data_IF_132560395110
#
_entry.id   IF_132560395110
#
_cell.length_a   1.000
_cell.length_b   1.000
_cell.length_c   1.000
_cell.angle_alpha   90.00
_cell.angle_beta   90.00
_cell.angle_gamma   90.00
#
_symmetry.space_group_name_H-M   'P 1'
#
loop_
_entity.id
_entity.type
_entity.pdbx_description
1 polymer ?
#
# COMPACT_ATOMS: atom_id res chain seq x y z
N UNK A 1 10.70 7.87 -1.92
CA UNK A 1 9.89 8.00 -3.11
C UNK A 1 8.76 8.93 -2.43
N UNK A 2 8.75 10.13 -3.54
CA UNK A 2 7.39 11.01 -3.34
C UNK A 2 6.23 10.32 -3.76
N UNK A 3 5.07 10.10 -3.23
CA UNK A 3 3.66 10.06 -4.74
C UNK A 3 3.47 11.19 -4.82
N UNK A 4 3.27 11.56 -6.10
CA UNK A 4 2.80 12.93 -6.82
C UNK A 4 0.99 13.35 -6.65
N UNK A 5 0.71 11.57 -6.84
CA UNK A 5 -0.73 11.39 -6.72
C UNK A 5 -1.21 12.10 -5.07
N UNK A 6 -0.76 11.41 -4.20
CA UNK A 6 -1.01 11.58 -3.07
C UNK A 6 -0.91 13.23 -2.52
N UNK A 7 0.11 13.41 -3.25
CA UNK A 7 1.19 15.15 -2.78
C UNK A 7 -0.49 15.88 -3.44
N UNK A 8 -0.97 15.58 -4.64
CA UNK A 8 -1.91 16.14 -5.34
C UNK A 8 -3.16 16.13 -4.37
N UNK A 9 -3.88 14.92 -3.65
CA UNK A 9 -5.12 15.07 -3.19
C UNK A 9 -4.76 15.62 -1.78
N UNK A 10 -3.73 16.00 -1.15
CA UNK A 10 -3.29 16.89 -0.05
C UNK A 10 -3.45 17.65 -0.45
N UNK A 11 -2.97 18.51 -1.60
CA UNK A 11 -3.14 20.16 -2.23
C UNK A 11 -4.72 20.11 -2.36
N UNK A 12 -5.59 19.64 -2.85
CA UNK A 12 -6.98 20.26 -2.94
C UNK A 12 -7.58 19.68 -1.88
N UNK A 13 -7.15 19.53 -0.48
CA UNK A 13 -7.58 19.17 0.76
C UNK A 13 -7.05 20.20 1.43
N UNK A 14 -6.79 21.52 1.22
CA UNK A 14 -6.34 22.42 1.87
C UNK A 14 -5.02 22.33 3.08
N UNK A 15 -4.50 21.15 2.21
CA UNK A 15 -3.26 20.55 2.72
C UNK A 15 -3.45 19.81 4.16
N UNK A 16 -4.63 19.04 3.94
CA UNK A 16 -4.87 18.39 5.34
C UNK A 16 -4.50 17.17 5.13
N UNK A 17 -3.71 16.22 6.05
CA UNK A 17 -2.95 15.59 5.71
C UNK A 17 -3.94 13.81 6.96
N UNK A 18 -4.97 14.31 7.48
CA UNK A 18 -5.66 13.51 8.56
C UNK A 18 -6.67 12.95 8.01
N UNK A 19 -6.08 12.26 7.22
CA UNK A 19 -7.15 11.13 6.49
C UNK A 19 -6.84 9.47 6.49
N UNK A 20 -6.88 8.32 6.87
CA UNK A 20 -6.99 7.30 6.43
C UNK A 20 -6.26 7.02 5.15
N UNK A 21 -4.86 6.17 4.91
CA UNK A 21 -4.27 5.54 3.83
C UNK A 21 -4.12 4.50 3.76
N UNK A 22 -4.73 3.47 2.87
CA UNK A 22 -4.32 1.87 2.49
C UNK A 22 -3.29 2.08 1.49
N UNK A 23 -2.14 1.77 1.65
CA UNK A 23 -0.75 1.55 1.34
C UNK A 23 -0.52 0.23 1.05
N UNK A 24 -0.54 0.04 -0.53
CA UNK A 24 0.32 -1.23 -0.35
C UNK A 24 1.41 -1.37 -1.02
N UNK A 25 2.55 -2.00 -0.29
CA UNK A 25 3.60 -2.05 -1.06
C UNK A 25 4.10 -3.08 -1.94
N UNK A 26 4.57 -2.88 -3.50
CA UNK A 26 4.81 -2.93 -4.14
C UNK A 26 6.06 -3.47 -4.68
N UNK A 27 6.65 -3.47 -3.56
CA UNK A 27 8.25 -3.82 -3.39
C UNK A 27 9.45 -2.23 -3.74
N UNK A 28 10.62 -2.56 -4.24
CA UNK A 28 11.86 -1.59 -4.59
C UNK A 28 12.37 -2.08 -5.77
N UNK A 29 12.57 -1.19 -6.96
CA UNK A 29 13.34 -1.89 -8.19
C UNK A 29 14.53 -2.14 -7.86
N UNK A 30 14.92 -2.91 -8.44
CA UNK A 30 16.04 -3.79 -8.48
C UNK A 30 17.41 -3.22 -9.09
N UNK A 31 18.26 -2.96 -8.51
CA UNK A 31 19.82 -2.21 -8.62
C UNK A 31 19.26 -0.69 -9.21
N UNK A 32 19.67 -0.47 -10.40
CA UNK A 32 19.41 0.45 -10.82
C UNK A 32 18.64 1.19 -12.06
N UNK A 33 17.66 0.21 -11.78
CA UNK A 33 16.17 0.05 -12.99
C UNK A 33 15.51 1.60 -12.23
N UNK A 34 15.37 1.82 -13.57
CA UNK A 34 14.34 3.17 -13.71
C UNK A 34 13.15 3.27 -12.99
N UNK A 35 12.76 4.25 -11.38
CA UNK A 35 11.73 3.64 -11.00
C UNK A 35 10.15 3.67 -12.26
N UNK A 36 10.33 4.70 -12.86
CA UNK A 36 8.95 4.66 -14.23
C UNK A 36 8.72 3.26 -14.42
N UNK A 37 10.10 2.68 -14.93
CA UNK A 37 9.74 1.28 -15.86
C UNK A 37 9.57 0.65 -14.84
N UNK A 38 10.00 0.22 -13.74
CA UNK A 38 9.66 -0.45 -12.75
C UNK A 38 7.68 -0.55 -12.43
N UNK A 39 7.52 0.89 -12.46
CA UNK A 39 5.88 1.02 -11.95
C UNK A 39 4.80 0.67 -13.26
N UNK A 40 5.18 0.46 -14.23
CA UNK A 40 4.73 0.60 -15.74
C UNK A 40 4.77 -1.23 -15.92
N UNK A 41 5.71 -2.01 -15.30
CA UNK A 41 6.25 -3.19 -15.32
C UNK A 41 5.14 -4.01 -15.11
N UNK A 42 4.82 -5.05 -15.39
CA UNK A 42 3.28 -6.02 -14.95
C UNK A 42 4.34 -6.84 -13.77
N UNK A 43 3.73 -7.40 -13.01
CA UNK A 43 4.28 -7.98 -11.79
C UNK A 43 4.58 -9.47 -12.61
N UNK A 44 6.11 -10.20 -11.95
CA UNK A 44 6.32 -11.45 -11.94
C UNK A 44 5.09 -12.15 -11.15
N UNK A 45 5.10 -13.45 -11.80
CA UNK A 45 4.12 -14.46 -11.46
C UNK A 45 4.06 -14.18 -9.66
N UNK A 46 5.31 -14.70 -8.92
CA UNK A 46 5.97 -14.83 -7.87
C UNK A 46 5.22 -13.23 -6.98
N UNK A 47 5.65 -12.32 -7.17
CA UNK A 47 5.07 -11.00 -6.98
C UNK A 47 3.52 -10.96 -7.23
N UNK A 48 2.91 -11.15 -7.96
CA UNK A 48 1.29 -11.62 -8.49
C UNK A 48 0.57 -12.23 -7.21
N UNK A 49 1.40 -13.59 -6.53
CA UNK A 49 0.40 -14.27 -5.73
C UNK A 49 0.59 -13.52 -4.53
N UNK A 50 1.83 -12.54 -3.57
CA UNK A 50 1.81 -11.34 -2.66
C UNK A 50 0.90 -10.45 -2.80
N UNK A 51 0.99 -9.73 -4.34
CA UNK A 51 -0.35 -8.65 -4.13
C UNK A 51 -1.77 -9.71 -4.23
N UNK A 52 -2.23 -10.41 -4.79
CA UNK A 52 -3.63 -11.13 -4.50
C UNK A 52 -3.96 -11.14 -2.91
N UNK A 53 -2.87 -11.89 -2.62
CA UNK A 53 -2.82 -11.79 -1.12
C UNK A 53 -2.84 -10.51 -0.09
N UNK A 54 -1.98 -9.41 -0.44
CA UNK A 54 -2.14 -8.16 0.41
C UNK A 54 -3.11 -7.51 -0.69
N UNK A 55 -4.33 -7.53 -1.44
CA UNK A 55 -4.90 -7.13 -1.90
C UNK A 55 -6.40 -7.77 -0.73
N UNK A 56 -6.81 -9.58 -0.73
CA UNK A 56 -7.30 -10.10 0.41
C UNK A 56 -7.57 -9.54 1.08
N UNK A 57 -6.28 -8.94 2.08
CA UNK A 57 -6.00 -8.43 3.49
C UNK A 57 -6.53 -6.63 3.42
N UNK A 58 -6.19 -6.45 2.33
CA UNK A 58 -6.62 -4.82 2.44
C UNK A 58 -8.29 -4.82 2.04
N UNK A 59 -8.77 -5.64 1.25
CA UNK A 59 -10.44 -6.08 1.73
C UNK A 59 -10.88 -6.27 3.03
N UNK A 60 -11.17 -6.89 3.75
CA UNK A 60 -11.04 -7.25 5.00
C UNK A 60 -10.53 -5.81 6.04
N UNK A 61 -9.36 -5.55 5.80
CA UNK A 61 -9.27 -4.28 6.23
C UNK A 61 -9.74 -3.06 6.17
N UNK A 62 -10.18 -2.90 4.88
CA UNK A 62 -11.20 -1.75 4.48
C UNK A 62 -12.83 -2.14 4.85
N UNK A 63 -13.22 -3.60 5.15
CA UNK A 63 -14.77 -3.96 5.31
C UNK A 63 -14.59 -3.40 7.01
N UNK A 64 -13.44 -4.08 8.11
CA UNK A 64 -13.48 -3.49 9.11
C UNK A 64 -13.39 -2.51 9.77
N UNK A 65 -12.16 -1.35 8.84
CA UNK A 65 -12.63 -0.24 9.03
C UNK A 65 -13.54 0.49 9.12
N UNK A 66 -14.97 -0.11 7.79
CA UNK A 66 -15.78 0.63 7.50
C UNK A 66 -16.94 0.26 8.97
N UNK A 67 -16.77 -0.85 9.20
CA UNK A 67 -18.00 -1.34 10.35
C UNK A 67 -17.52 -1.31 12.18
N UNK A 68 -16.70 -1.22 12.49
CA UNK A 68 -15.86 -1.32 13.12
C UNK A 68 -15.36 0.13 14.01
N UNK A 69 -15.28 1.09 13.34
CA UNK A 69 -14.31 2.48 12.74
C UNK A 69 -12.57 2.04 13.24
N UNK A 70 -12.10 3.67 13.70
CA UNK A 70 -10.79 3.46 14.31
C UNK A 70 -10.48 2.99 15.36
N UNK A 71 -10.86 2.02 16.11
CA UNK A 71 -10.75 1.54 17.49
C UNK A 71 -9.86 0.39 17.32
N UNK A 72 -8.60 0.55 17.41
CA UNK A 72 -7.62 -0.69 18.15
C UNK A 72 -7.28 -1.76 16.95
N UNK A 73 -8.32 -1.87 15.27
CA UNK A 73 -8.18 -2.56 14.28
C UNK A 73 -7.34 -2.23 13.60
N UNK A 74 -6.76 -1.41 13.23
CA UNK A 74 -5.34 -0.61 12.33
C UNK A 74 -4.02 -0.94 12.49
N UNK A 75 -3.68 -1.05 13.72
CA UNK A 75 -2.82 -1.45 14.37
C UNK A 75 -2.35 -2.51 13.90
N UNK A 76 -3.29 -3.80 14.06
CA UNK A 76 -3.29 -5.14 14.06
C UNK A 76 -3.05 -5.07 12.53
N UNK A 77 -3.60 -4.39 11.67
CA UNK A 77 -3.16 -4.65 10.34
C UNK A 77 -2.18 -4.25 9.91
N UNK A 78 -1.52 -3.11 10.31
CA UNK A 78 0.19 -2.63 10.20
C UNK A 78 1.05 -3.73 11.10
N UNK A 79 0.85 -4.42 11.52
CA UNK A 79 1.44 -5.66 12.41
C UNK A 79 1.70 -6.88 11.22
N UNK A 80 0.62 -7.03 10.99
CA UNK A 80 0.48 -8.48 10.17
C UNK A 80 0.34 -8.31 8.97
N UNK A 81 1.05 -7.67 8.22
CA UNK A 81 1.00 -7.03 6.96
C UNK A 81 2.85 -8.06 6.71
N UNK A 82 2.16 -9.23 5.87
CA UNK A 82 3.09 -10.48 5.86
C UNK A 82 4.00 -9.72 4.14
N UNK A 83 3.50 -9.31 3.43
CA UNK A 83 4.88 -8.71 2.49
C UNK A 83 5.78 -7.65 2.76
N UNK A 84 6.09 -7.43 4.12
CA UNK A 84 7.13 -6.50 4.52
C UNK A 84 8.61 -7.69 4.63
N UNK A 85 8.31 -8.83 4.63
CA UNK A 85 9.35 -9.84 4.83
C UNK A 85 10.72 -10.07 4.03
N UNK A 86 9.77 -9.48 2.73
CA UNK A 86 11.27 -10.21 1.26
C UNK A 86 12.07 -9.07 1.06
N UNK A 87 13.35 -9.06 1.73
CA UNK A 87 14.18 -8.29 1.58
C UNK A 87 15.20 -8.92 0.38
N UNK A 88 14.94 -8.39 -1.17
CA UNK A 88 16.01 -8.98 -2.17
C UNK A 88 16.75 -7.84 -2.15
#
# INVERSE_FOLDING_TARGET
MRFRRLQNVIEHLDGRREFPRLSIGIGSPPGKMDTRAFLLQKFSPEERVQIDTALEQGVDAVRTLVLKGFSGSIERFNLVQKYKFHRV
#
